data_IF_861727180696
#
_entry.id   IF_861727180696
#
_cell.length_a   1.000
_cell.length_b   1.000
_cell.length_c   1.000
_cell.angle_alpha   90.00
_cell.angle_beta   90.00
_cell.angle_gamma   90.00
#
_symmetry.space_group_name_H-M   'P 1'
#
loop_
_entity.id
_entity.type
_entity.pdbx_description
1 polymer ?
#
# COMPACT_ATOMS: atom_id res chain seq x y z
N UNK A 1 6.94 -70.91 1.83
CA UNK A 1 7.25 -71.27 0.34
C UNK A 1 6.30 -70.89 -0.03
N UNK A 2 6.60 -69.99 -1.00
CA UNK A 2 5.59 -69.78 -2.37
C UNK A 2 4.52 -68.44 -2.28
N UNK A 3 5.15 -67.49 -2.20
CA UNK A 3 4.60 -65.67 -3.26
C UNK A 3 3.47 -66.86 -4.07
N UNK A 4 2.81 -66.10 -4.94
CA UNK A 4 2.63 -65.21 -5.93
C UNK A 4 1.37 -64.61 -6.52
N UNK A 5 0.55 -63.63 -7.01
CA UNK A 5 0.50 -62.77 -6.58
C UNK A 5 -0.69 -61.95 -7.40
N UNK A 6 -1.01 -60.48 -7.43
CA UNK A 6 -1.78 -59.34 -8.84
C UNK A 6 -3.16 -59.33 -8.31
N UNK A 7 -2.99 -57.71 -8.61
CA UNK A 7 -4.12 -57.20 -9.18
C UNK A 7 -5.42 -56.49 -8.19
N UNK A 8 -6.17 -55.62 -7.84
CA UNK A 8 -5.35 -54.16 -8.17
C UNK A 8 -6.04 -53.28 -7.35
N UNK A 9 -5.50 -52.07 -7.53
CA UNK A 9 -6.74 -50.67 -7.08
C UNK A 9 -6.20 -49.73 -5.73
N UNK A 10 -4.90 -49.54 -6.20
CA UNK A 10 -5.05 -48.23 -5.56
C UNK A 10 -6.02 -47.23 -5.84
N UNK A 11 -7.28 -46.80 -4.99
CA UNK A 11 -7.75 -45.87 -5.60
C UNK A 11 -7.33 -44.60 -4.70
N UNK A 12 -6.18 -43.95 -5.90
CA UNK A 12 -5.42 -42.74 -5.57
C UNK A 12 -6.91 -41.49 -5.44
N UNK A 13 -7.12 -41.25 -4.17
CA UNK A 13 -7.78 -40.42 -4.08
C UNK A 13 -7.47 -39.22 -4.46
N UNK A 14 -7.54 -39.04 -5.88
CA UNK A 14 -7.45 -37.78 -6.79
C UNK A 14 -8.18 -36.28 -6.45
N UNK A 15 -7.15 -35.50 -4.76
CA UNK A 15 -8.01 -34.35 -4.29
C UNK A 15 -7.64 -33.55 -5.37
N UNK A 16 -8.38 -32.95 -6.42
CA UNK A 16 -8.35 -32.13 -6.83
C UNK A 16 -9.47 -31.08 -6.02
N UNK A 17 -7.91 -30.54 -5.71
CA UNK A 17 -8.32 -29.37 -4.50
C UNK A 17 -8.38 -28.12 -5.79
N UNK A 18 -9.62 -27.88 -5.98
CA UNK A 18 -10.86 -26.91 -6.70
C UNK A 18 -10.02 -25.68 -5.43
N UNK A 19 -9.08 -24.54 -6.37
CA UNK A 19 -8.61 -23.46 -5.62
C UNK A 19 -9.84 -22.55 -6.04
N UNK A 20 -10.93 -22.82 -4.91
CA UNK A 20 -12.35 -21.73 -5.55
C UNK A 20 -11.84 -20.41 -5.41
N UNK A 21 -12.01 -19.68 -5.92
CA UNK A 21 -11.80 -18.14 -5.66
C UNK A 21 -12.45 -17.23 -4.94
N UNK A 22 -12.27 -17.80 -3.46
CA UNK A 22 -12.18 -17.41 -2.38
C UNK A 22 -10.95 -16.11 -2.04
N UNK A 23 -12.35 -14.86 -1.98
CA UNK A 23 -11.67 -13.52 -1.54
C UNK A 23 -11.01 -13.19 -0.28
N UNK A 24 -9.84 -13.30 -0.68
CA UNK A 24 -8.76 -13.48 0.82
C UNK A 24 -9.72 -11.86 1.24
N UNK A 25 -10.19 -12.72 2.87
CA UNK A 25 -10.61 -11.64 4.16
C UNK A 25 -9.43 -10.75 4.41
N UNK A 26 -8.97 -10.15 4.18
CA UNK A 26 -8.22 -9.29 4.40
C UNK A 26 -8.54 -8.74 5.68
N UNK A 27 -9.75 -8.11 6.13
CA UNK A 27 -10.35 -7.52 7.52
C UNK A 27 -9.92 -8.95 8.48
N UNK A 28 -9.97 -10.16 8.74
CA UNK A 28 -9.79 -11.32 9.25
C UNK A 28 -8.29 -11.21 9.70
N UNK A 29 -7.23 -11.07 8.65
CA UNK A 29 -5.83 -10.98 8.36
C UNK A 29 -5.21 -10.12 9.31
N UNK A 30 -6.03 -8.69 9.03
CA UNK A 30 -5.63 -7.38 9.93
C UNK A 30 -6.02 -7.87 11.39
N UNK A 31 -6.95 -8.49 11.75
CA UNK A 31 -7.76 -8.86 13.11
C UNK A 31 -6.87 -9.73 14.13
N UNK A 32 -6.12 -10.63 12.82
CA UNK A 32 -5.47 -11.65 13.96
C UNK A 32 -4.19 -11.33 14.37
N UNK A 33 -4.02 -11.83 16.00
CA UNK A 33 -2.75 -11.48 16.58
C UNK A 33 -1.78 -12.22 16.40
N UNK A 34 -1.04 -11.61 15.84
CA UNK A 34 0.13 -12.90 15.65
C UNK A 34 1.79 -12.19 16.97
N UNK A 35 2.37 -13.20 17.41
CA UNK A 35 3.30 -13.25 18.24
C UNK A 35 3.80 -11.65 17.93
N UNK A 36 4.67 -11.18 18.66
CA UNK A 36 5.70 -9.64 18.28
C UNK A 36 6.77 -10.66 17.85
N UNK A 37 7.90 -10.18 17.53
CA UNK A 37 9.15 -10.12 16.69
C UNK A 37 9.80 -11.61 17.72
N UNK A 38 9.99 -11.66 18.82
CA UNK A 38 10.65 -12.03 19.78
C UNK A 38 10.28 -14.06 20.10
N UNK A 39 9.10 -14.46 19.41
CA UNK A 39 8.76 -15.72 19.59
C UNK A 39 9.13 -16.46 17.88
N UNK A 40 9.07 -16.19 17.23
CA UNK A 40 9.53 -16.91 16.10
C UNK A 40 10.14 -16.49 14.99
N UNK A 41 10.80 -15.12 15.26
CA UNK A 41 11.83 -14.14 14.77
C UNK A 41 10.99 -13.54 12.85
N UNK A 42 9.67 -13.51 12.89
CA UNK A 42 9.40 -13.09 11.95
C UNK A 42 9.08 -14.22 11.23
N UNK A 43 8.76 -15.86 11.25
CA UNK A 43 9.26 -16.71 10.41
C UNK A 43 7.29 -16.51 9.63
N UNK A 44 6.48 -16.03 10.74
CA UNK A 44 4.79 -16.22 10.03
C UNK A 44 5.12 -15.09 8.42
N UNK A 45 5.44 -14.54 8.52
CA UNK A 45 5.92 -13.48 7.23
C UNK A 45 5.97 -14.38 6.06
N UNK A 46 6.68 -15.55 6.23
CA UNK A 46 7.04 -16.18 4.73
C UNK A 46 5.26 -17.35 4.78
N UNK A 47 4.59 -17.70 5.58
CA UNK A 47 3.46 -18.30 5.41
C UNK A 47 2.67 -17.64 4.19
N UNK A 48 1.83 -18.78 3.49
CA UNK A 48 1.29 -18.80 2.48
C UNK A 48 -0.48 -17.60 2.65
N UNK A 49 -0.90 -16.94 4.10
CA UNK A 49 -0.90 -16.33 4.50
C UNK A 49 -0.85 -14.79 4.28
N UNK A 50 0.45 -14.86 4.04
CA UNK A 50 1.03 -13.48 4.48
C UNK A 50 1.67 -13.05 3.02
N UNK A 51 1.49 -13.73 2.19
CA UNK A 51 1.79 -13.86 0.66
C UNK A 51 0.13 -13.46 -0.11
N UNK A 52 -0.91 -14.28 0.48
CA UNK A 52 -2.19 -13.99 -0.06
C UNK A 52 -2.84 -13.06 0.43
N UNK A 53 -2.35 -12.17 1.25
CA UNK A 53 -3.02 -11.04 2.24
C UNK A 53 -2.10 -9.72 1.32
N UNK A 54 -0.61 -9.74 1.17
CA UNK A 54 -0.09 -8.86 0.28
C UNK A 54 -0.77 -8.72 -1.22
N UNK A 55 -1.39 -9.95 -1.76
CA UNK A 55 -1.13 -10.07 -3.26
C UNK A 55 -2.84 -9.41 -3.04
N UNK A 56 -4.01 -9.85 -2.31
CA UNK A 56 -5.30 -9.39 -2.41
C UNK A 56 -5.43 -8.53 -1.89
N UNK A 57 -4.43 -7.62 -1.10
CA UNK A 57 -4.46 -5.82 -0.91
C UNK A 57 -3.86 -5.25 -1.82
N UNK A 58 -2.99 -6.23 -3.14
CA UNK A 58 -2.87 -5.13 -4.32
C UNK A 58 -3.93 -5.12 -5.15
N UNK A 59 -4.87 -6.32 -5.06
CA UNK A 59 -6.23 -7.13 -6.05
C UNK A 59 -7.06 -6.00 -5.38
N UNK A 60 -6.75 -5.20 -4.47
CA UNK A 60 -8.37 -4.66 -3.90
C UNK A 60 -7.58 -3.16 -4.04
N UNK A 61 -6.57 -2.78 -3.93
CA UNK A 61 -6.29 -1.94 -4.49
C UNK A 61 -6.73 -1.60 -5.81
N UNK A 62 -5.56 -2.19 -6.54
CA UNK A 62 -6.10 -1.97 -7.88
C UNK A 62 -7.41 -1.33 -8.61
N UNK A 63 -8.28 -2.40 -8.73
CA UNK A 63 -9.59 -2.60 -9.09
C UNK A 63 -10.06 -1.12 -8.42
N UNK A 64 -9.92 -0.89 -7.08
CA UNK A 64 -10.44 0.49 -6.72
C UNK A 64 -9.57 2.06 -7.09
N UNK A 65 -9.07 1.73 -7.12
CA UNK A 65 -7.98 3.44 -7.58
C UNK A 65 -7.92 2.97 -9.14
N UNK A 66 -8.36 2.04 -10.00
CA UNK A 66 -8.50 2.31 -11.70
C UNK A 66 -10.29 2.83 -12.11
N UNK A 67 -10.95 2.20 -10.67
CA UNK A 67 -12.38 3.04 -10.83
C UNK A 67 -12.73 4.24 -10.05
N UNK A 68 -11.40 4.83 -9.64
CA UNK A 68 -11.22 5.99 -8.96
C UNK A 68 -11.07 6.97 -10.03
N UNK A 69 -9.51 6.39 -10.97
CA UNK A 69 -9.24 6.47 -12.05
C UNK A 69 -10.56 7.75 -12.76
N UNK A 70 -10.93 6.70 -13.46
CA UNK A 70 -12.13 6.52 -14.24
C UNK A 70 -13.22 7.44 -13.75
N UNK A 71 -13.56 7.77 -12.83
CA UNK A 71 -14.27 8.56 -12.36
C UNK A 71 -13.97 10.19 -12.09
N UNK A 72 -12.56 10.22 -11.71
CA UNK A 72 -12.03 11.34 -11.84
C UNK A 72 -11.65 11.54 -13.56
N UNK A 73 -11.62 10.99 -14.25
CA UNK A 73 -11.33 11.58 -15.46
C UNK A 73 -12.92 12.01 -16.30
N UNK A 74 -14.33 11.54 -15.79
CA UNK A 74 -15.77 11.73 -15.60
C UNK A 74 -15.90 12.50 -15.24
N UNK A 75 -15.76 13.04 -13.96
CA UNK A 75 -15.83 14.55 -13.17
C UNK A 75 -15.15 15.57 -14.14
N UNK A 76 -13.58 15.50 -14.36
CA UNK A 76 -13.19 16.34 -15.30
C UNK A 76 -13.85 16.72 -16.03
N UNK A 77 -14.16 15.50 -17.09
CA UNK A 77 -14.97 16.11 -18.51
C UNK A 77 -16.23 16.75 -18.13
N UNK A 78 -17.11 16.65 -16.96
CA UNK A 78 -18.10 17.24 -16.64
C UNK A 78 -17.94 18.54 -15.84
N UNK A 79 -16.93 19.24 -15.15
CA UNK A 79 -16.57 20.30 -15.25
C UNK A 79 -15.80 21.04 -15.61
N UNK A 80 -15.57 20.60 -17.35
CA UNK A 80 -15.74 22.08 -18.45
C UNK A 80 -16.82 22.67 -18.38
N UNK A 81 -18.01 21.95 -18.69
CA UNK A 81 -19.57 21.87 -19.03
C UNK A 81 -20.32 22.64 -17.65
N UNK A 82 -20.06 22.15 -16.23
CA UNK A 82 -20.96 22.51 -15.25
C UNK A 82 -20.55 23.45 -14.65
N UNK A 83 -21.32 24.32 -13.95
CA UNK A 83 -20.99 25.80 -13.02
C UNK A 83 -20.39 25.34 -12.20
N UNK A 84 -19.01 26.23 -11.67
CA UNK A 84 -18.87 26.06 -10.45
C UNK A 84 -19.51 25.61 -8.87
N UNK A 85 -20.54 26.34 -8.99
CA UNK A 85 -21.55 25.89 -7.86
C UNK A 85 -21.81 23.98 -7.64
N UNK A 86 -21.77 23.25 -9.09
CA UNK A 86 -22.32 22.01 -8.81
C UNK A 86 -20.96 21.72 -8.39
N UNK A 87 -19.71 22.05 -8.36
CA UNK A 87 -18.43 21.41 -8.73
C UNK A 87 -18.12 20.35 -7.07
N UNK A 88 -19.06 20.84 -5.61
CA UNK A 88 -18.87 20.19 -4.56
C UNK A 88 -19.61 19.08 -4.72
N UNK A 89 -20.86 18.61 -5.35
CA UNK A 89 -21.41 17.52 -5.56
C UNK A 89 -20.26 16.65 -6.27
N UNK A 90 -20.19 17.19 -7.73
CA UNK A 90 -19.35 16.59 -8.08
C UNK A 90 -18.19 15.43 -7.64
N UNK A 91 -17.11 16.43 -6.99
CA UNK A 91 -15.77 16.46 -6.34
C UNK A 91 -15.74 15.75 -4.77
N UNK A 92 -16.70 16.40 -4.12
CA UNK A 92 -17.03 15.83 -2.71
C UNK A 92 -16.36 14.08 -2.49
N UNK A 93 -17.26 13.08 -3.46
CA UNK A 93 -17.20 11.69 -3.77
C UNK A 93 -15.64 11.16 -4.02
N UNK A 94 -15.25 12.29 -5.06
CA UNK A 94 -14.28 11.52 -5.19
C UNK A 94 -13.13 11.96 -4.03
N UNK A 95 -13.11 12.92 -3.37
CA UNK A 95 -12.54 13.41 -2.20
C UNK A 95 -12.35 11.74 -1.47
N UNK A 96 -13.77 11.74 -0.68
CA UNK A 96 -13.62 10.62 -0.43
C UNK A 96 -13.25 8.87 -0.36
N UNK A 97 -13.29 8.88 -1.43
CA UNK A 97 -12.73 7.46 -2.30
C UNK A 97 -11.61 7.89 -2.13
N UNK A 98 -10.16 8.47 -2.77
CA UNK A 98 -9.07 9.18 -2.55
C UNK A 98 -8.34 8.86 -1.14
N UNK A 99 -9.10 9.55 -0.35
CA UNK A 99 -8.95 8.58 1.08
C UNK A 99 -9.26 7.66 1.58
N UNK A 100 -10.18 6.54 1.00
CA UNK A 100 -10.07 5.47 0.95
C UNK A 100 -9.33 4.37 0.31
N UNK A 101 -8.60 4.84 -1.02
CA UNK A 101 -7.79 4.46 -1.76
C UNK A 101 -6.00 4.60 -0.97
N UNK A 102 -6.09 5.55 -0.34
CA UNK A 102 -4.91 5.94 0.67
C UNK A 102 -4.77 4.82 2.19
N UNK A 103 -5.99 4.57 2.12
CA UNK A 103 -6.02 3.74 3.35
C UNK A 103 -6.07 2.08 2.77
N UNK A 104 -6.62 2.19 1.65
CA UNK A 104 -5.75 0.67 0.75
C UNK A 104 -4.87 0.78 0.62
N UNK A 105 -3.61 1.43 -0.36
CA UNK A 105 -2.48 1.50 -0.22
C UNK A 105 -1.60 1.62 1.39
N UNK A 106 -2.63 1.97 2.32
CA UNK A 106 -1.65 1.38 3.61
C UNK A 106 -1.47 -0.12 4.12
N UNK A 107 -2.27 -1.06 3.57
CA UNK A 107 -1.34 -2.58 3.42
C UNK A 107 -0.66 -2.41 2.73
N UNK A 108 -0.21 -1.67 1.92
CA UNK A 108 0.89 -2.38 0.56
C UNK A 108 2.25 -1.55 1.70
N UNK A 109 1.91 -0.25 2.27
CA UNK A 109 2.93 0.77 2.28
C UNK A 109 2.90 1.14 3.78
N UNK A 110 4.02 1.01 4.63
CA UNK A 110 3.89 1.18 5.64
C UNK A 110 3.53 2.54 6.31
N UNK A 111 2.29 2.55 7.35
CA UNK A 111 1.87 4.29 7.98
C UNK A 111 1.02 5.17 6.92
N UNK A 112 0.58 4.45 5.86
CA UNK A 112 -0.22 5.21 5.12
C UNK A 112 -1.82 5.11 5.36
N UNK A 113 -2.40 6.35 6.67
CA UNK A 113 -3.59 5.89 7.00
C UNK A 113 -4.61 7.28 6.39
N UNK A 114 -3.38 8.44 6.46
CA UNK A 114 -4.80 9.67 6.12
C UNK A 114 -3.94 10.35 4.91
N UNK A 115 -4.44 11.25 4.04
CA UNK A 115 -4.07 12.08 2.94
C UNK A 115 -2.16 12.72 3.85
N UNK A 116 -2.15 13.14 4.88
CA UNK A 116 -1.09 13.82 5.28
C UNK A 116 0.19 12.71 5.38
N UNK A 117 -0.25 11.09 5.49
CA UNK A 117 0.93 10.27 5.16
C UNK A 117 2.03 10.38 3.81
N UNK A 118 1.00 10.70 3.01
CA UNK A 118 1.65 10.95 1.12
C UNK A 118 2.84 11.93 1.02
N UNK A 119 3.10 12.32 1.72
CA UNK A 119 4.37 13.39 1.62
C UNK A 119 5.65 12.47 2.24
N UNK A 120 5.15 12.56 3.70
CA UNK A 120 6.30 11.26 4.53
C UNK A 120 6.92 9.81 3.70
N UNK A 121 5.94 9.51 3.20
CA UNK A 121 6.35 8.03 2.21
C UNK A 121 6.96 8.28 0.64
N UNK A 122 6.52 9.98 0.46
CA UNK A 122 7.76 9.89 -0.93
C UNK A 122 8.67 10.22 -0.52
N UNK A 123 9.12 11.37 0.43
CA UNK A 123 10.23 11.54 1.20
C UNK A 123 11.34 9.84 1.34
N UNK A 124 10.51 8.79 1.84
CA UNK A 124 11.33 7.56 2.33
C UNK A 124 11.30 7.29 0.76
N UNK A 125 10.90 6.81 -0.07
CA UNK A 125 10.73 6.09 -1.64
C UNK A 125 12.68 7.24 -2.00
N UNK A 126 12.13 8.61 -2.15
CA UNK A 126 13.27 9.76 -2.74
C UNK A 126 14.50 9.50 -2.01
N UNK A 127 14.72 8.94 -0.63
CA UNK A 127 15.61 8.97 0.18
C UNK A 127 16.04 7.46 0.45
N UNK A 128 15.22 6.66 -0.68
CA UNK A 128 15.60 5.19 -0.51
C UNK A 128 15.64 4.61 0.89
N UNK A 129 15.20 5.31 1.81
CA UNK A 129 15.16 4.35 3.03
C UNK A 129 13.64 4.67 3.79
N UNK A 130 13.03 3.56 4.02
CA UNK A 130 12.34 3.02 4.55
C UNK A 130 11.91 2.80 5.88
N UNK A 131 11.44 3.47 6.88
CA UNK A 131 11.29 3.69 8.35
C UNK A 131 10.84 2.75 8.86
N UNK A 132 11.35 1.92 10.11
CA UNK A 132 11.18 0.74 11.09
C UNK A 132 9.74 0.92 11.09
N UNK A 133 9.25 -0.15 11.53
CA UNK A 133 7.83 -0.34 12.20
C UNK A 133 7.69 0.04 13.37
N UNK A 134 6.30 0.90 13.66
CA UNK A 134 5.84 1.38 15.00
C UNK A 134 4.90 0.95 16.12
N UNK A 135 5.76 -0.51 16.81
CA UNK A 135 4.53 -0.77 17.51
C UNK A 135 4.43 -2.44 16.90
N UNK A 136 3.67 -3.26 17.26
CA UNK A 136 3.95 -4.31 17.29
C UNK A 136 2.41 -5.21 16.28
N UNK A 137 2.05 -4.31 15.52
CA UNK A 137 1.16 -4.79 14.55
C UNK A 137 1.88 -5.89 13.12
N UNK A 138 1.52 -6.80 13.30
CA UNK A 138 1.91 -7.77 12.04
C UNK A 138 2.14 -6.74 10.68
N UNK A 139 0.70 -6.74 10.29
CA UNK A 139 0.59 -5.98 8.84
C UNK A 139 1.83 -4.75 9.03
N UNK A 140 2.30 -4.17 9.74
CA UNK A 140 3.28 -2.76 9.34
C UNK A 140 4.21 -3.73 9.59
N UNK A 141 5.20 -4.69 9.36
CA UNK A 141 5.97 -5.32 9.58
C UNK A 141 6.19 -5.90 8.04
N UNK A 142 5.01 -6.22 7.54
CA UNK A 142 4.80 -6.97 6.63
C UNK A 142 4.98 -5.56 5.61
N UNK A 143 4.24 -4.17 5.26
CA UNK A 143 4.00 -3.11 4.72
C UNK A 143 5.73 -2.45 4.61
N UNK A 144 6.51 -2.65 5.64
CA UNK A 144 7.63 -2.29 5.56
C UNK A 144 8.31 -3.19 4.66
N UNK A 145 8.63 -4.50 4.97
CA UNK A 145 9.47 -5.82 4.12
C UNK A 145 8.77 -5.18 2.25
N UNK A 146 7.53 -5.20 2.38
CA UNK A 146 6.86 -4.57 1.15
C UNK A 146 7.43 -3.71 0.48
N UNK A 147 7.98 -2.37 1.25
CA UNK A 147 8.24 -1.22 0.72
C UNK A 147 9.20 -1.45 0.90
N UNK A 148 10.36 -1.96 1.54
CA UNK A 148 11.76 -2.32 1.34
C UNK A 148 11.95 -2.80 -0.29
N UNK A 149 11.43 -4.09 -0.55
CA UNK A 149 11.37 -4.53 -1.69
C UNK A 149 10.99 -3.93 -2.83
N UNK A 150 10.00 -2.91 -2.98
CA UNK A 150 9.52 -1.71 -3.91
C UNK A 150 10.60 -0.52 -3.95
N UNK A 151 11.34 -0.67 -2.70
CA UNK A 151 12.41 0.88 -2.65
C UNK A 151 13.98 -0.08 -3.52
N UNK A 152 13.99 -1.08 -3.55
CA UNK A 152 15.24 -2.26 -3.76
C UNK A 152 14.96 -2.31 -5.79
N UNK A 153 14.00 -2.20 -5.91
CA UNK A 153 13.35 -2.86 -7.56
C UNK A 153 13.96 -1.88 -8.70
N UNK A 154 14.97 -1.98 -9.37
CA UNK A 154 14.95 -1.38 -10.71
C UNK A 154 14.79 0.56 -10.33
N UNK A 155 13.57 1.25 -11.12
CA UNK A 155 13.44 2.32 -10.84
C UNK A 155 12.13 2.43 -9.89
N UNK A 156 11.74 1.63 -9.38
CA UNK A 156 10.29 1.19 -8.70
C UNK A 156 10.23 2.45 -7.63
N UNK A 157 11.44 2.38 -7.30
CA UNK A 157 11.03 3.89 -5.95
C UNK A 157 11.29 5.50 -6.34
N UNK A 158 11.85 5.54 -7.33
CA UNK A 158 11.68 6.62 -8.58
C UNK A 158 9.99 6.82 -8.64
N UNK A 159 9.53 5.94 -9.23
CA UNK A 159 8.08 6.12 -9.87
C UNK A 159 7.15 5.72 -8.47
N UNK A 160 7.62 5.74 -7.55
CA UNK A 160 6.34 5.28 -6.32
C UNK A 160 6.74 6.64 -5.47
N UNK A 161 7.39 7.66 -5.68
CA UNK A 161 7.66 8.90 -4.57
C UNK A 161 6.84 10.00 -5.75
N UNK A 162 7.18 10.04 -7.59
CA UNK A 162 6.36 10.19 -8.64
C UNK A 162 4.62 10.24 -8.49
N UNK A 163 4.51 8.90 -8.39
CA UNK A 163 3.25 8.56 -7.90
C UNK A 163 2.70 9.39 -6.75
N UNK A 164 3.01 8.55 -5.46
CA UNK A 164 2.56 9.48 -4.19
C UNK A 164 2.47 11.01 -4.40
N UNK A 165 3.60 11.68 -4.69
CA UNK A 165 3.51 12.86 -4.90
C UNK A 165 2.14 13.53 -5.54
N UNK A 166 2.12 12.71 -6.86
CA UNK A 166 0.62 13.43 -7.65
C UNK A 166 -0.28 12.78 -6.90
N UNK A 167 -0.30 12.03 -6.42
CA UNK A 167 -1.75 10.96 -5.60
C UNK A 167 -1.98 12.46 -4.48
N UNK A 168 -0.95 12.97 -3.75
CA UNK A 168 -1.01 14.10 -2.39
C UNK A 168 -1.44 15.39 -3.62
N UNK A 169 -1.01 15.78 -4.77
CA UNK A 169 -1.24 17.17 -5.56
C UNK A 169 -2.94 16.95 -5.64
N UNK A 170 -3.28 15.83 -6.18
CA UNK A 170 -4.97 15.21 -6.08
C UNK A 170 -6.01 15.31 -5.37
N UNK A 171 -5.46 14.55 -4.32
CA UNK A 171 -6.25 14.67 -3.26
C UNK A 171 -6.49 16.16 -2.67
N UNK A 172 -5.11 17.09 -2.48
CA UNK A 172 -5.48 18.54 -2.20
C UNK A 172 -6.65 19.03 -3.33
N UNK A 173 -5.97 19.12 -4.45
CA UNK A 173 -6.97 19.49 -5.71
C UNK A 173 -8.70 19.18 -5.45
N UNK A 174 -8.99 17.89 -4.87
CA UNK A 174 -9.84 17.48 -4.79
C UNK A 174 -10.58 18.43 -3.44
N UNK A 175 -9.92 18.41 -2.51
CA UNK A 175 -10.08 19.06 -0.90
C UNK A 175 -10.55 20.20 -1.00
N UNK A 176 -10.11 20.87 -2.14
CA UNK A 176 -10.13 22.83 -2.52
C UNK A 176 -11.48 22.72 -3.30
N UNK A 177 -11.76 21.57 -4.24
CA UNK A 177 -12.81 21.24 -5.30
C UNK A 177 -14.32 21.08 -4.52
N UNK A 178 -14.21 20.25 -3.35
CA UNK A 178 -15.10 19.95 -2.44
C UNK A 178 -15.69 21.05 -1.63
N UNK A 179 -14.47 22.29 -1.05
CA UNK A 179 -15.18 23.15 -0.75
C UNK A 179 -15.47 24.32 -1.52
N UNK A 180 -15.33 24.73 -2.87
CA UNK A 180 -15.31 25.48 -3.75
C UNK A 180 -16.12 26.35 -3.52
N UNK A 181 -15.81 27.34 -3.07
CA UNK A 181 -17.35 28.97 -2.81
C UNK A 181 -17.32 29.53 -4.16
N UNK A 182 -18.10 29.87 -4.21
CA UNK A 182 -18.51 30.87 -6.01
C UNK A 182 -17.61 32.18 -5.66
N UNK A 183 -16.19 31.74 -6.57
CA UNK A 183 -15.54 33.30 -6.86
C UNK A 183 -14.10 32.81 -7.23
N UNK A 184 -13.60 31.63 -7.67
CA UNK A 184 -12.80 31.04 -8.47
C UNK A 184 -12.68 30.74 -9.85
N UNK A 185 -11.71 31.25 -10.91
CA UNK A 185 -11.38 31.18 -11.87
C UNK A 185 -11.62 29.73 -12.75
N UNK A 186 -13.06 29.81 -13.23
CA UNK A 186 -14.12 28.48 -13.26
C UNK A 186 -12.53 27.43 -14.51
N UNK A 187 -12.51 27.99 -15.40
CA UNK A 187 -11.65 27.41 -16.52
C UNK A 187 -10.30 27.07 -16.28
N UNK A 188 -9.09 27.70 -15.25
CA UNK A 188 -8.18 27.12 -14.91
C UNK A 188 -8.52 25.77 -14.03
N UNK A 189 -9.01 25.68 -13.45
CA UNK A 189 -9.41 24.63 -12.60
C UNK A 189 -10.13 23.44 -12.86
N UNK A 190 -10.72 23.62 -13.90
CA UNK A 190 -11.54 22.49 -14.64
C UNK A 190 -10.19 21.71 -15.38
N UNK A 191 -9.31 22.80 -15.97
CA UNK A 191 -8.32 22.46 -16.75
C UNK A 191 -6.97 21.82 -15.52
N UNK A 192 -7.12 22.18 -14.56
CA UNK A 192 -5.99 21.59 -13.37
C UNK A 192 -6.36 20.00 -12.95
N UNK A 193 -7.65 20.17 -12.67
CA UNK A 193 -8.57 18.56 -12.12
C UNK A 193 -7.96 17.92 -13.69
N UNK A 194 -8.01 18.19 -14.95
CA UNK A 194 -7.91 16.84 -16.10
C UNK A 194 -6.10 16.83 -16.19
N UNK A 195 -5.26 17.85 -15.74
CA UNK A 195 -4.27 17.45 -15.55
C UNK A 195 -3.91 16.87 -14.57
N UNK A 196 -4.28 16.89 -13.22
CA UNK A 196 -4.14 15.96 -11.80
C UNK A 196 -4.26 14.22 -12.32
N UNK A 197 -5.57 14.01 -13.19
CA UNK A 197 -6.45 12.79 -13.40
C UNK A 197 -5.32 11.89 -14.38
N UNK A 198 -4.85 12.60 -15.41
CA UNK A 198 -4.19 12.20 -16.31
C UNK A 198 -2.24 12.43 -15.83
N UNK A 199 -2.19 13.18 -14.71
CA UNK A 199 -0.41 12.73 -14.16
C UNK A 199 -0.47 11.72 -13.37
N UNK A 200 -1.67 11.37 -12.32
CA UNK A 200 -1.83 10.52 -11.73
C UNK A 200 -2.27 9.22 -12.58
N UNK A 201 -2.98 8.94 -13.17
CA UNK A 201 -3.00 7.47 -14.15
C UNK A 201 -1.50 7.64 -14.61
N UNK A 202 -0.88 8.36 -15.42
CA UNK A 202 0.47 8.31 -15.57
C UNK A 202 1.47 7.66 -14.63
N UNK A 203 1.13 8.05 -13.35
CA UNK A 203 1.93 7.78 -12.00
C UNK A 203 1.82 6.58 -11.94
N UNK A 204 0.10 6.13 -11.70
CA UNK A 204 0.04 4.18 -11.25
C UNK A 204 0.38 3.68 -12.77
N UNK A 205 0.45 3.96 -13.99
CA UNK A 205 0.97 2.98 -15.21
C UNK A 205 2.53 2.73 -15.19
N UNK A 206 2.92 3.78 -14.48
CA UNK A 206 4.76 3.25 -14.28
C UNK A 206 4.97 2.70 -13.02
N UNK A 207 4.49 2.85 -12.24
CA UNK A 207 4.28 2.01 -11.00
C UNK A 207 3.89 0.71 -11.23
N UNK A 208 2.47 0.45 -10.96
CA UNK A 208 1.98 -0.78 -11.33
C UNK A 208 2.47 -1.97 -11.95
N UNK A 209 3.42 -2.26 -13.01
CA UNK A 209 4.32 -3.24 -13.48
C UNK A 209 5.07 -3.85 -12.62
N UNK A 210 5.82 -2.57 -12.13
CA UNK A 210 6.97 -2.67 -10.89
C UNK A 210 6.50 -3.29 -9.75
N UNK A 211 5.51 -2.83 -9.22
CA UNK A 211 4.46 -3.68 -7.64
C UNK A 211 4.37 -4.94 -8.13
N UNK A 212 3.45 -5.16 -9.42
CA UNK A 212 3.34 -6.57 -10.02
C UNK A 212 4.45 -7.19 -9.88
N UNK A 213 5.93 -6.88 -10.75
CA UNK A 213 7.18 -7.70 -10.13
C UNK A 213 7.51 -8.02 -9.03
N UNK A 214 6.99 -7.43 -7.99
CA UNK A 214 7.39 -7.71 -6.97
C UNK A 214 6.73 -8.38 -6.31
N UNK A 215 5.14 -8.22 -6.13
CA UNK A 215 4.02 -8.97 -5.73
C UNK A 215 4.36 -10.45 -5.97
N UNK A 216 3.75 -10.63 -7.36
CA UNK A 216 3.65 -11.96 -8.16
C UNK A 216 4.56 -12.53 -8.84
N UNK A 217 4.65 -13.85 -7.64
CA UNK A 217 5.84 -14.84 -8.09
C UNK A 217 5.22 -15.62 -9.39
N UNK A 218 6.57 -15.67 -10.36
CA UNK A 218 6.52 -16.32 -11.21
C UNK A 218 6.84 -17.70 -11.16
N UNK A 219 6.38 -18.74 -12.76
CA UNK A 219 6.69 -20.22 -12.49
C UNK A 219 7.95 -20.91 -12.13
N UNK A 220 8.78 -20.06 -12.76
CA UNK A 220 10.34 -20.00 -12.83
C UNK A 220 10.67 -19.27 -11.76
N UNK A 221 10.07 -18.66 -10.46
CA UNK A 221 11.30 -18.28 -9.57
C UNK A 221 12.59 -18.84 -9.24
N UNK A 222 13.83 -18.39 -8.90
CA UNK A 222 14.75 -18.69 -8.37
C UNK A 222 14.29 -19.31 -6.89
N UNK A 223 14.91 -20.43 -6.75
CA UNK A 223 15.30 -20.12 -4.96
C UNK A 223 15.27 -19.64 -3.69
N UNK A 224 14.57 -19.02 -3.12
CA UNK A 224 14.91 -17.58 -2.28
C UNK A 224 14.30 -16.35 -2.73
N UNK A 225 13.47 -16.55 -4.13
CA UNK A 225 13.07 -15.35 -4.83
C UNK A 225 11.28 -15.13 -4.51
N UNK A 226 10.71 -16.38 -3.99
CA UNK A 226 9.04 -16.19 -3.87
C UNK A 226 8.77 -14.82 -2.96
N UNK A 227 7.71 -14.34 -3.08
CA UNK A 227 7.21 -13.44 -2.67
C UNK A 227 7.33 -13.99 -0.88
N UNK A 228 6.75 -14.91 -0.46
CA UNK A 228 7.31 -15.25 0.82
C UNK A 228 8.44 -15.83 1.08
N UNK A 229 9.59 -16.26 0.34
CA UNK A 229 10.82 -15.91 0.73
C UNK A 229 11.56 -14.72 1.08
N UNK A 230 11.19 -13.41 0.13
CA UNK A 230 11.57 -12.16 0.68
C UNK A 230 11.09 -12.08 2.05
N UNK A 231 9.58 -11.95 1.81
CA UNK A 231 8.90 -11.30 2.82
C UNK A 231 9.48 -11.87 4.33
N UNK A 232 9.36 -13.40 4.37
CA UNK A 232 10.39 -13.85 5.46
C UNK A 232 11.75 -13.29 5.79
N UNK A 233 12.28 -13.12 5.02
CA UNK A 233 14.07 -12.93 4.87
C UNK A 233 13.85 -11.15 5.81
N UNK A 234 12.81 -10.27 4.87
CA UNK A 234 13.01 -9.07 5.31
C UNK A 234 12.56 -8.98 6.82
N UNK A 235 11.41 -9.61 7.04
CA UNK A 235 10.47 -9.72 8.64
C UNK A 235 11.79 -10.06 9.71
N UNK A 236 12.16 -10.90 9.41
CA UNK A 236 13.63 -11.67 10.24
C UNK A 236 14.65 -10.54 10.36
N UNK A 237 15.08 -10.03 9.30
CA UNK A 237 16.08 -8.81 9.53
C UNK A 237 15.27 -7.94 10.39
N UNK A 238 14.08 -7.19 9.96
CA UNK A 238 13.66 -6.34 10.90
C UNK A 238 13.44 -6.55 12.51
N UNK A 239 12.61 -7.92 12.33
CA UNK A 239 12.44 -8.09 13.96
C UNK A 239 13.78 -8.75 14.85
N UNK A 240 15.08 -8.85 14.20
CA UNK A 240 16.18 -9.29 14.70
C UNK A 240 16.89 -7.90 15.03
N UNK A 241 17.27 -6.93 13.87
CA UNK A 241 17.45 -5.49 14.37
C UNK A 241 16.74 -4.89 15.57
N UNK A 242 15.62 -5.11 15.71
CA UNK A 242 14.53 -4.58 16.74
C UNK A 242 15.28 -5.16 17.94
N UNK A 243 14.96 -6.68 18.29
CA UNK A 243 15.64 -7.47 18.92
C UNK A 243 17.06 -6.72 20.15
N UNK A 244 18.08 -6.58 18.99
CA UNK A 244 19.52 -6.33 19.10
C UNK A 244 19.52 -4.72 19.56
N UNK A 245 18.12 -3.87 19.59
CA UNK A 245 17.90 -2.19 19.90
C UNK A 245 17.07 -1.80 21.26
N UNK A 246 16.17 -2.69 21.66
CA UNK A 246 15.46 -2.88 22.42
C UNK A 246 14.38 -1.77 22.28
N UNK A 247 13.46 -1.81 22.79
CA UNK A 247 11.83 -0.29 22.50
C UNK A 247 12.66 0.97 22.74
N UNK A 248 13.98 1.12 22.40
CA UNK A 248 14.93 2.59 22.20
C UNK A 248 14.93 2.89 21.37
N UNK A 249 13.90 4.48 21.12
CA UNK A 249 14.43 5.31 20.15
C UNK A 249 15.52 5.73 18.99
N UNK A 250 16.30 4.43 19.43
CA UNK A 250 17.58 4.60 18.58
C UNK A 250 18.05 3.84 17.64
N UNK A 251 17.27 3.15 17.11
CA UNK A 251 17.38 2.70 15.74
C UNK A 251 16.66 2.47 14.53
N UNK A 252 16.69 3.55 14.02
CA UNK A 252 16.16 3.96 13.12
C UNK A 252 15.53 5.56 12.49
N UNK A 253 16.78 6.66 13.63
CA UNK A 253 16.27 7.82 13.36
C UNK A 253 16.86 8.57 11.71
N UNK A 254 15.69 8.13 10.75
CA UNK A 254 15.21 8.53 10.05
C UNK A 254 14.39 9.90 10.52
N UNK A 255 15.62 11.34 10.36
CA UNK A 255 15.56 12.22 11.04
C UNK A 255 14.79 12.84 11.95
N UNK A 256 15.24 12.92 13.15
CA UNK A 256 14.61 13.75 14.59
C UNK A 256 14.33 15.33 13.67
N UNK A 257 12.98 15.16 13.30
CA UNK A 257 12.64 16.63 13.12
C UNK A 257 11.98 17.13 15.08
N UNK A 258 12.87 17.32 15.52
CA UNK A 258 12.91 18.28 17.04
C UNK A 258 12.38 19.54 16.24
N UNK A 259 10.92 19.48 16.76
CA UNK A 259 10.50 21.25 16.68
C UNK A 259 9.42 21.08 16.38
N UNK A 260 8.33 20.34 16.15
CA UNK A 260 7.07 20.66 16.55
C UNK A 260 6.23 20.32 17.58
N UNK A 261 6.66 20.54 18.51
CA UNK A 261 5.90 20.71 19.79
C UNK A 261 5.31 22.09 19.85
N UNK A 262 4.17 22.08 19.89
CA UNK A 262 3.54 22.78 19.90
C UNK A 262 3.53 22.93 22.02
N UNK A 263 4.24 23.98 22.01
CA UNK A 263 4.32 24.57 23.69
C UNK A 263 2.71 25.45 23.54
N UNK A 264 1.65 24.51 25.17
CA UNK A 264 0.72 24.95 25.84
C UNK A 264 1.49 26.69 25.42
N UNK A 265 0.47 27.39 25.03
CA UNK A 265 -0.02 29.00 25.68
C UNK A 265 -0.33 28.70 26.79
N UNK A 266 0.48 29.47 28.05
CA UNK A 266 0.69 29.50 29.15
C UNK A 266 -0.45 30.46 29.17
N UNK A 267 -1.72 30.10 29.88
CA UNK A 267 -3.23 31.12 30.93
C UNK A 267 -2.84 31.81 32.00
N UNK A 268 -2.71 33.12 31.20
CA UNK A 268 -2.81 34.19 32.34
C UNK A 268 -1.29 34.83 32.83
N UNK A 269 -1.58 36.04 32.74
CA UNK A 269 -1.63 36.89 33.77
C UNK A 269 -2.00 38.48 33.44
#
# INVERSE_FOLDING_TARGET
>A
MNLNPFKAGVLASAAFALVACGEVDLAAYEREEFPACYVDNGAWAGEDRAARYVVGSFDDFEIHFAQFLDKLDRAAGKAVSEPPQSWPALFAPLHDEAQANIVRLGRLLPRMNRPLDLAPMTGQFEEGTIWWPRGDHHTEYLAVALAEEFAGHQNLAEHMAAFLSRFEQAEALLLDLKFSETGADTMSSAQDVTRAAQQLRDGWEAVEPGMRRVIFDRPDMPIGESLSERLQTRVTAICKNYSECGDGESCGGGATSDGLTGEPMEAGS
#
